data_IF_513476537147
#
_entry.id   IF_513476537147
#
_cell.length_a   1.000
_cell.length_b   1.000
_cell.length_c   1.000
_cell.angle_alpha   90.00
_cell.angle_beta   90.00
_cell.angle_gamma   90.00
#
_symmetry.space_group_name_H-M   'P 1'
#
loop_
_entity.id
_entity.type
_entity.pdbx_description
1 polymer ?
#
# COMPACT_ATOMS: atom_id res chain seq x y z
N UNK A 1 -17.59 11.57 -3.86
CA UNK A 1 -18.69 11.32 -3.72
C UNK A 1 -18.96 10.82 -1.93
N UNK A 2 -19.00 11.66 -1.25
CA UNK A 2 -19.53 11.62 0.12
C UNK A 2 -20.51 10.88 0.72
N UNK A 3 -21.85 10.10 -0.26
CA UNK A 3 -22.56 9.04 0.04
C UNK A 3 -22.17 7.97 0.92
N UNK A 4 -21.45 7.30 0.94
CA UNK A 4 -21.40 6.15 1.64
C UNK A 4 -20.83 6.51 2.72
N UNK A 5 -20.61 7.85 3.11
CA UNK A 5 -19.96 7.90 4.89
C UNK A 5 -20.85 8.73 5.56
N UNK A 6 -21.76 9.02 4.71
CA UNK A 6 -22.79 9.79 5.32
C UNK A 6 -23.81 9.66 6.32
N UNK A 7 -24.00 7.82 6.61
CA UNK A 7 -24.38 6.77 7.92
C UNK A 7 -23.90 6.98 8.51
N UNK A 8 -22.50 6.96 8.51
CA UNK A 8 -21.43 6.36 9.61
C UNK A 8 -21.50 7.79 10.40
N UNK A 9 -21.09 9.15 9.43
CA UNK A 9 -21.37 10.24 10.44
C UNK A 9 -22.29 10.30 11.04
N UNK A 10 -23.60 10.27 10.43
CA UNK A 10 -24.93 10.17 10.80
C UNK A 10 -25.21 9.06 12.54
N UNK A 11 -24.70 8.47 12.46
CA UNK A 11 -24.76 7.36 13.20
C UNK A 11 -23.40 8.12 14.80
N UNK A 12 -22.20 8.89 14.11
CA UNK A 12 -21.77 9.38 15.63
C UNK A 12 -21.97 10.51 16.11
N UNK A 13 -22.46 11.11 15.09
CA UNK A 13 -23.79 12.37 15.83
C UNK A 13 -24.55 11.93 16.91
N UNK A 14 -24.81 10.96 16.33
CA UNK A 14 -26.54 10.43 17.18
C UNK A 14 -26.14 10.34 18.49
N UNK A 15 -24.76 8.77 18.22
CA UNK A 15 -24.05 8.32 19.36
C UNK A 15 -23.01 9.15 20.46
N UNK A 16 -23.05 10.19 19.79
CA UNK A 16 -22.37 11.65 20.23
C UNK A 16 -23.18 12.63 21.24
N UNK A 17 -24.67 12.67 20.61
CA UNK A 17 -25.19 13.77 21.34
C UNK A 17 -25.65 12.96 22.04
N UNK A 18 -26.77 11.42 22.87
CA UNK A 18 -27.11 11.15 23.28
C UNK A 18 -26.09 10.55 24.61
N UNK A 19 -24.53 10.49 24.56
CA UNK A 19 -23.62 10.38 25.59
C UNK A 19 -23.42 11.82 26.32
N UNK A 20 -23.32 13.04 25.30
CA UNK A 20 -23.61 14.20 26.04
C UNK A 20 -25.02 14.53 26.68
N UNK A 21 -25.73 13.99 26.20
CA UNK A 21 -27.07 14.76 27.71
C UNK A 21 -27.21 13.94 28.16
N UNK A 22 -26.69 12.35 28.47
CA UNK A 22 -26.50 11.58 29.44
C UNK A 22 -25.43 11.85 30.73
N UNK A 23 -24.39 12.61 29.76
CA UNK A 23 -23.12 13.13 31.09
C UNK A 23 -24.17 14.31 31.25
N UNK A 24 -24.52 15.65 30.50
CA UNK A 24 -25.21 16.41 30.88
C UNK A 24 -26.38 16.16 32.50
N UNK A 25 -26.54 15.43 32.59
CA UNK A 25 -27.78 14.82 33.39
C UNK A 25 -27.32 14.41 35.02
N UNK A 26 -26.42 13.65 34.94
CA UNK A 26 -25.73 13.38 35.72
C UNK A 26 -25.12 14.40 36.93
N UNK A 27 -24.44 15.63 36.25
CA UNK A 27 -24.20 16.56 36.64
C UNK A 27 -25.34 17.45 37.72
N UNK A 28 -25.65 17.28 39.00
CA UNK A 28 -26.48 17.64 39.75
C UNK A 28 -26.64 18.85 40.17
N UNK A 29 -26.44 20.21 39.19
CA UNK A 29 -26.35 21.78 39.37
C UNK A 29 -27.13 21.53 38.51
N UNK A 30 -28.43 23.09 39.15
CA UNK A 30 -28.75 24.09 37.43
C UNK A 30 -28.12 24.86 36.92
N UNK A 31 -27.20 24.35 35.90
CA UNK A 31 -26.20 24.91 34.90
C UNK A 31 -27.52 26.31 34.34
N UNK A 32 -27.20 27.54 34.48
CA UNK A 32 -28.02 28.48 34.16
C UNK A 32 -27.86 29.11 32.52
N UNK A 33 -29.10 28.71 32.18
CA UNK A 33 -29.38 28.17 30.87
C UNK A 33 -28.61 28.88 29.56
N UNK A 34 -28.08 29.58 29.88
CA UNK A 34 -26.46 30.59 29.24
C UNK A 34 -25.00 29.46 29.02
N UNK A 35 -25.00 29.13 30.11
CA UNK A 35 -23.73 28.13 30.28
C UNK A 35 -23.77 27.08 29.39
N UNK A 36 -24.86 26.76 29.56
CA UNK A 36 -25.63 24.88 28.02
C UNK A 36 -25.23 25.66 26.98
N UNK A 37 -26.23 26.67 26.58
CA UNK A 37 -25.80 27.04 25.54
C UNK A 37 -24.59 27.67 24.90
N UNK A 38 -23.68 28.25 25.54
CA UNK A 38 -22.38 28.30 25.21
C UNK A 38 -21.74 27.24 25.16
N UNK A 39 -21.49 26.30 26.20
CA UNK A 39 -21.18 24.94 25.42
C UNK A 39 -21.38 24.18 24.48
N UNK A 40 -22.44 24.39 23.80
CA UNK A 40 -23.21 23.38 23.28
C UNK A 40 -22.69 24.10 22.00
N UNK A 41 -22.42 25.81 21.94
CA UNK A 41 -22.01 26.54 20.72
C UNK A 41 -20.75 25.75 20.47
N UNK A 42 -19.75 26.04 21.38
CA UNK A 42 -18.26 25.53 21.70
C UNK A 42 -17.84 24.38 20.77
N UNK A 43 -19.30 23.13 20.88
CA UNK A 43 -19.12 22.06 20.61
C UNK A 43 -19.03 21.81 19.37
N UNK A 44 -20.37 22.76 18.81
CA UNK A 44 -20.68 22.78 17.61
C UNK A 44 -19.47 22.80 16.70
N UNK A 45 -18.86 24.03 16.93
CA UNK A 45 -17.46 25.06 16.21
C UNK A 45 -16.25 23.93 16.52
N UNK A 46 -16.36 23.02 17.09
CA UNK A 46 -14.91 22.56 17.38
C UNK A 46 -15.43 21.06 16.58
N UNK A 47 -16.33 20.17 16.27
CA UNK A 47 -16.59 19.55 15.25
C UNK A 47 -17.01 19.99 14.02
N UNK A 48 -17.40 21.50 13.73
CA UNK A 48 -17.23 22.20 12.09
C UNK A 48 -15.74 22.19 11.93
N UNK A 49 -15.14 22.49 12.50
CA UNK A 49 -13.72 23.06 12.87
C UNK A 49 -12.58 20.81 12.37
N UNK A 50 -13.39 20.10 13.17
CA UNK A 50 -12.29 19.01 13.54
C UNK A 50 -12.71 18.26 11.66
N UNK A 51 -14.05 18.53 11.46
CA UNK A 51 -14.72 17.88 9.76
C UNK A 51 -13.63 18.72 8.76
N UNK A 52 -13.85 20.25 8.74
CA UNK A 52 -13.45 21.03 7.76
C UNK A 52 -11.45 20.74 8.00
N UNK A 53 -11.28 20.19 8.57
CA UNK A 53 -9.64 20.07 8.75
C UNK A 53 -9.51 18.38 8.11
N UNK A 54 -10.37 17.67 8.44
CA UNK A 54 -10.17 16.34 8.19
C UNK A 54 -10.75 16.26 6.31
N UNK A 55 -11.43 16.88 6.38
CA UNK A 55 -11.81 17.09 4.27
C UNK A 55 -10.51 17.81 4.00
N UNK A 56 -9.79 19.02 4.50
CA UNK A 56 -8.55 19.67 4.15
C UNK A 56 -7.56 18.89 3.98
N UNK A 57 -7.50 18.04 5.15
CA UNK A 57 -6.35 16.69 4.47
C UNK A 57 -6.89 15.99 3.15
N UNK A 58 -8.02 15.45 3.17
CA UNK A 58 -7.82 14.58 2.18
C UNK A 58 -8.25 15.43 0.89
N UNK A 59 -8.75 16.41 0.90
CA UNK A 59 -8.46 17.71 -0.57
C UNK A 59 -7.05 18.02 -0.31
N UNK A 60 -5.85 17.97 0.21
CA UNK A 60 -4.26 18.08 0.02
C UNK A 60 -4.12 16.93 -0.62
N UNK A 61 -4.67 15.75 0.03
CA UNK A 61 -3.61 14.08 -0.67
C UNK A 61 -4.67 14.10 -1.94
N UNK A 62 -6.10 14.53 -2.30
CA UNK A 62 -6.45 14.58 -3.58
C UNK A 62 -5.86 15.52 -4.52
N UNK A 63 -5.12 16.37 -4.21
CA UNK A 63 -5.56 17.69 -4.96
C UNK A 63 -3.71 17.37 -5.85
N UNK A 64 -3.01 16.65 -5.92
CA UNK A 64 -2.34 15.93 -6.31
C UNK A 64 -2.80 14.48 -7.54
N UNK A 65 -3.75 14.42 -8.27
CA UNK A 65 -4.49 13.12 -8.88
C UNK A 65 -4.25 13.07 -10.13
N UNK A 66 -4.06 13.67 -11.37
CA UNK A 66 -3.03 14.00 -12.36
C UNK A 66 -2.28 13.02 -12.74
N UNK A 67 -1.22 13.08 -11.70
CA UNK A 67 0.16 12.49 -12.02
C UNK A 67 0.00 11.29 -11.22
N UNK A 68 -0.69 11.03 -10.43
CA UNK A 68 -1.18 9.87 -9.58
C UNK A 68 -1.86 8.65 -10.71
N UNK A 69 -2.71 9.28 -10.91
CA UNK A 69 -4.01 8.50 -12.10
C UNK A 69 -3.20 8.17 -13.33
N UNK A 70 -2.93 8.81 -13.83
CA UNK A 70 -2.04 8.15 -15.34
C UNK A 70 -0.52 7.53 -14.59
N UNK A 71 -0.13 7.69 -13.48
CA UNK A 71 0.91 6.47 -12.93
C UNK A 71 0.55 5.37 -12.56
N UNK A 72 -1.21 5.47 -11.80
CA UNK A 72 -1.93 4.44 -11.38
C UNK A 72 -2.43 3.11 -12.46
N UNK A 73 -2.63 3.92 -13.50
CA UNK A 73 -3.41 3.73 -14.76
C UNK A 73 -1.86 2.65 -15.43
N UNK A 74 -1.10 3.24 -16.02
CA UNK A 74 0.39 2.31 -16.80
C UNK A 74 0.57 1.46 -15.47
N UNK A 75 0.43 1.69 -14.34
CA UNK A 75 1.28 0.49 -13.09
C UNK A 75 0.17 -0.78 -12.99
N UNK A 76 -1.01 -0.50 -13.50
CA UNK A 76 -1.93 -1.64 -13.27
C UNK A 76 -1.77 -2.09 -14.42
N UNK A 77 -1.81 -1.61 -15.57
CA UNK A 77 -2.04 -2.06 -17.23
C UNK A 77 -0.19 -2.78 -16.90
N UNK A 78 0.98 -2.46 -16.64
CA UNK A 78 2.13 -3.32 -16.90
C UNK A 78 1.90 -4.58 -15.57
N UNK A 79 1.19 -4.51 -14.61
CA UNK A 79 1.09 -5.75 -13.35
C UNK A 79 0.16 -6.12 -13.65
N UNK A 80 -1.01 -5.75 -14.97
CA UNK A 80 -2.01 -7.14 -15.32
C UNK A 80 -1.46 -8.05 -16.67
N UNK A 81 -0.27 -7.30 -17.28
CA UNK A 81 0.46 -7.85 -18.47
C UNK A 81 1.06 -9.11 -17.61
N UNK A 82 2.08 -8.56 -16.45
CA UNK A 82 3.07 -9.78 -15.88
C UNK A 82 2.22 -10.51 -15.22
N UNK A 83 1.12 -10.49 -14.51
CA UNK A 83 -0.11 -11.27 -14.18
C UNK A 83 -0.71 -12.07 -15.18
N UNK A 84 -0.60 -11.85 -16.40
CA UNK A 84 -1.35 -12.54 -17.42
C UNK A 84 -0.62 -13.53 -18.01
N UNK A 85 1.05 -13.34 -18.02
CA UNK A 85 2.16 -13.88 -18.41
C UNK A 85 2.78 -15.17 -17.58
N UNK A 86 2.74 -15.16 -15.90
CA UNK A 86 2.93 -15.66 -14.95
C UNK A 86 1.83 -16.98 -14.80
N UNK A 87 0.48 -16.42 -14.80
CA UNK A 87 -0.31 -17.11 -14.77
C UNK A 87 -0.58 -18.33 -16.23
N UNK A 88 0.27 -17.85 -17.64
CA UNK A 88 0.08 -19.06 -18.10
C UNK A 88 1.43 -19.75 -18.11
N UNK A 89 2.15 -19.42 -17.67
CA UNK A 89 3.84 -19.87 -18.00
C UNK A 89 4.49 -20.17 -16.61
N UNK A 90 3.85 -19.79 -15.17
CA UNK A 90 4.21 -20.11 -14.27
C UNK A 90 4.16 -21.11 -13.29
N UNK A 91 4.94 -22.69 -13.19
CA UNK A 91 4.29 -23.44 -12.45
C UNK A 91 3.43 -23.65 -11.07
N UNK A 92 2.77 -24.01 -11.08
CA UNK A 92 1.90 -24.50 -9.60
C UNK A 92 2.95 -24.84 -8.58
N UNK A 93 3.05 -23.61 -7.71
CA UNK A 93 3.99 -23.71 -6.23
C UNK A 93 5.49 -22.86 -6.58
N UNK A 94 5.45 -22.40 -8.03
CA UNK A 94 6.74 -21.19 -7.66
C UNK A 94 6.20 -20.27 -7.39
N UNK A 95 7.53 -19.90 -6.57
CA UNK A 95 7.45 -18.44 -5.75
C UNK A 95 8.06 -17.42 -6.25
N UNK A 96 7.21 -16.25 -6.47
CA UNK A 96 7.30 -14.45 -7.08
C UNK A 96 7.71 -13.32 -5.57
N UNK A 97 9.23 -13.25 -6.37
CA UNK A 97 9.34 -12.19 -4.91
C UNK A 97 9.28 -10.54 -5.66
N UNK A 98 8.57 -10.10 -5.26
CA UNK A 98 8.00 -8.34 -5.71
C UNK A 98 7.79 -7.69 -4.40
N UNK A 99 7.74 -6.10 -5.07
CA UNK A 99 7.39 -5.22 -4.17
C UNK A 99 5.99 -5.26 -3.76
N UNK A 100 4.64 -5.23 -5.19
CA UNK A 100 3.89 -5.46 -5.39
C UNK A 100 2.98 -7.03 -5.03
N UNK A 101 3.72 -7.53 -4.21
CA UNK A 101 3.45 -8.80 -3.76
C UNK A 101 2.02 -9.41 -3.44
N UNK A 102 1.31 -8.65 -2.61
CA UNK A 102 -0.18 -8.53 -2.52
C UNK A 102 -1.00 -8.78 -3.93
N UNK A 103 -0.54 -7.69 -4.89
CA UNK A 103 -1.59 -7.49 -5.93
C UNK A 103 -0.82 -8.96 -7.03
N UNK A 104 0.24 -9.43 -7.39
CA UNK A 104 0.65 -10.65 -7.98
C UNK A 104 -0.54 -11.80 -7.41
N UNK A 105 0.40 -11.84 -6.12
CA UNK A 105 -1.08 -13.22 -5.36
C UNK A 105 -2.28 -13.17 -5.61
N UNK A 106 -2.88 -11.76 -5.65
CA UNK A 106 -4.07 -11.67 -5.86
C UNK A 106 -4.30 -12.51 -7.40
N UNK A 107 -4.03 -11.87 -8.32
CA UNK A 107 -4.20 -11.89 -9.81
C UNK A 107 -3.36 -13.44 -10.87
N UNK A 108 -2.48 -13.97 -9.79
CA UNK A 108 -1.89 -15.18 -10.51
C UNK A 108 -2.40 -16.50 -9.08
N UNK A 109 -2.44 -16.23 -8.21
CA UNK A 109 -2.73 -17.31 -7.24
C UNK A 109 -1.40 -18.17 -6.99
N UNK A 110 0.02 -17.12 -7.58
CA UNK A 110 1.23 -17.76 -6.83
C UNK A 110 1.76 -17.24 -5.84
N UNK A 111 2.28 -18.31 -5.13
CA UNK A 111 2.88 -17.80 -3.91
C UNK A 111 3.75 -16.48 -3.88
N UNK A 112 3.59 -15.04 -3.29
CA UNK A 112 4.23 -14.11 -3.43
C UNK A 112 5.20 -13.66 -2.33
N UNK A 113 6.21 -13.23 -2.11
CA UNK A 113 7.22 -12.92 -0.97
C UNK A 113 7.33 -11.26 -1.46
N UNK A 114 7.18 -10.54 0.22
CA UNK A 114 7.55 -9.15 -0.21
C UNK A 114 8.79 -8.33 -0.46
N UNK A 115 9.33 -8.28 -1.34
CA UNK A 115 10.50 -7.24 -1.77
C UNK A 115 10.21 -5.73 -0.82
N UNK A 116 11.20 -5.60 0.50
CA UNK A 116 10.96 -4.43 1.54
C UNK A 116 11.34 -3.34 0.55
N UNK A 117 10.88 -2.18 1.05
CA UNK A 117 10.41 -0.88 0.51
C UNK A 117 11.66 -0.22 0.76
N UNK A 118 12.47 -0.42 1.72
CA UNK A 118 13.64 0.56 1.73
C UNK A 118 14.60 -0.66 1.92
N UNK A 119 15.59 -0.64 0.53
CA UNK A 119 17.18 -1.65 1.12
C UNK A 119 18.15 -1.11 1.10
N UNK A 120 18.08 0.78 2.04
CA UNK A 120 19.30 1.30 1.76
C UNK A 120 20.21 0.60 3.10
N UNK A 121 21.51 0.54 2.29
CA UNK A 121 22.93 -0.19 3.68
C UNK A 121 22.58 -1.98 3.05
N UNK A 122 21.49 -1.94 2.30
CA UNK A 122 21.71 -3.36 1.81
C UNK A 122 21.97 -3.91 0.52
N UNK A 123 23.28 -4.67 -0.41
CA UNK A 123 23.63 -4.86 -1.44
C UNK A 123 23.30 -6.27 -1.71
N UNK A 124 23.87 -6.89 -2.80
CA UNK A 124 23.64 -8.08 -3.44
C UNK A 124 23.44 -9.08 -2.52
N UNK A 125 24.47 -9.36 -1.78
CA UNK A 125 24.72 -10.63 -1.15
C UNK A 125 23.23 -10.42 -0.05
N UNK A 126 22.55 -9.61 0.06
CA UNK A 126 21.47 -9.96 1.08
C UNK A 126 20.18 -10.30 0.30
N UNK A 127 19.95 -9.69 -0.28
CA UNK A 127 18.88 -9.88 -1.53
C UNK A 127 19.11 -11.17 -2.08
N UNK A 128 20.36 -11.93 -2.52
CA UNK A 128 20.72 -13.43 -2.74
C UNK A 128 20.20 -14.13 -1.70
N UNK A 129 21.28 -13.89 -0.42
CA UNK A 129 20.49 -14.46 0.50
C UNK A 129 19.06 -15.03 1.24
N UNK A 130 18.35 -13.72 1.11
CA UNK A 130 16.66 -13.16 0.60
C UNK A 130 16.26 -14.44 -0.02
N UNK A 131 16.74 -14.35 -0.99
CA UNK A 131 16.09 -15.10 -2.73
C UNK A 131 16.48 -16.46 -2.49
N UNK A 132 17.61 -16.92 -1.75
CA UNK A 132 18.00 -18.32 -1.39
C UNK A 132 16.92 -18.79 -0.40
N UNK A 133 16.82 -18.12 0.74
CA UNK A 133 16.06 -18.35 1.96
C UNK A 133 14.53 -18.57 1.47
N UNK A 134 13.69 -17.93 0.83
CA UNK A 134 12.89 -18.34 0.22
C UNK A 134 12.50 -19.33 -1.17
N UNK A 135 13.38 -19.74 -1.66
CA UNK A 135 13.31 -20.67 -2.79
C UNK A 135 12.32 -19.87 -3.70
N UNK A 136 13.09 -18.02 -4.35
CA UNK A 136 12.01 -17.47 -5.40
C UNK A 136 12.86 -18.34 -6.67
N UNK A 137 12.18 -18.07 -7.42
CA UNK A 137 11.94 -18.56 -8.58
C UNK A 137 11.66 -17.53 -10.01
N UNK A 138 10.64 -16.37 -9.11
CA UNK A 138 10.66 -15.06 -10.20
C UNK A 138 10.79 -13.87 -8.98
N UNK A 139 11.44 -13.19 -10.09
CA UNK A 139 11.59 -12.00 -9.27
C UNK A 139 11.18 -10.82 -10.34
N UNK A 140 9.90 -9.84 -9.35
CA UNK A 140 9.53 -8.62 -9.90
C UNK A 140 10.73 -7.09 -9.64
N UNK A 141 11.16 -6.45 -10.68
CA UNK A 141 11.56 -5.21 -10.68
C UNK A 141 10.95 -3.86 -11.06
N UNK A 142 10.47 -3.50 -10.35
CA UNK A 142 9.89 -2.16 -10.41
C UNK A 142 10.54 -1.09 -10.34
N UNK A 143 10.71 -0.30 -11.82
CA UNK A 143 11.64 0.51 -11.45
C UNK A 143 11.14 1.89 -11.12
N UNK A 144 10.14 2.12 -10.59
CA UNK A 144 9.92 3.35 -9.94
C UNK A 144 9.40 2.79 -8.60
N UNK A 145 9.60 1.96 -8.11
CA UNK A 145 10.60 1.66 -6.94
C UNK A 145 11.96 1.98 -6.23
N UNK A 146 12.40 3.40 -6.54
CA UNK A 146 13.74 3.24 -6.67
C UNK A 146 14.78 2.78 -5.41
N UNK A 147 13.86 2.84 -4.20
CA UNK A 147 14.78 2.39 -2.88
C UNK A 147 14.72 1.18 -3.04
N UNK A 148 13.80 0.01 -3.24
CA UNK A 148 13.89 -1.52 -3.31
C UNK A 148 14.26 -2.03 -4.63
N UNK A 149 14.62 -0.81 -5.57
CA UNK A 149 15.53 -1.63 -6.61
C UNK A 149 17.32 -1.67 -6.55
N UNK A 150 17.69 -0.90 -5.16
CA UNK A 150 19.17 -0.24 -5.62
C UNK A 150 19.46 -2.14 -4.80
N UNK A 151 18.95 -2.26 -3.61
CA UNK A 151 20.00 -3.66 -3.59
C UNK A 151 19.26 -4.80 -4.80
N UNK A 152 18.42 -5.15 -5.60
CA UNK A 152 18.52 -5.69 -6.60
C UNK A 152 19.23 -5.62 -7.67
N UNK A 153 19.31 -4.24 -8.22
CA UNK A 153 19.89 -3.78 -9.39
C UNK A 153 21.61 -3.79 -9.39
N UNK A 154 22.23 -3.99 -7.48
CA UNK A 154 23.39 -5.10 -7.17
C UNK A 154 23.35 -6.18 -7.97
N UNK A 155 22.06 -6.61 -6.99
CA UNK A 155 22.16 -8.49 -7.12
C UNK A 155 22.06 -8.15 -8.97
N UNK A 156 21.86 -8.35 -9.31
CA UNK A 156 21.34 -8.29 -11.19
C UNK A 156 22.56 -8.03 -12.00
N UNK A 157 23.63 -6.74 -11.57
CA UNK A 157 25.00 -6.35 -11.92
C UNK A 157 26.15 -7.24 -11.77
N UNK A 158 25.60 -8.19 -10.32
CA UNK A 158 27.34 -8.78 -9.47
C UNK A 158 26.78 -10.57 -9.49
N UNK A 159 25.41 -10.81 -10.23
CA UNK A 159 25.09 -12.09 -10.79
C UNK A 159 24.34 -12.37 -11.88
N UNK A 160 24.54 -11.87 -13.38
CA UNK A 160 24.18 -11.69 -14.49
C UNK A 160 23.86 -12.81 -15.10
N UNK A 161 24.69 -14.11 -14.71
CA UNK A 161 24.11 -15.75 -14.98
C UNK A 161 22.88 -16.24 -13.98
N UNK A 162 22.36 -15.42 -13.15
CA UNK A 162 21.57 -15.99 -11.92
C UNK A 162 20.20 -15.55 -12.64
N UNK A 163 20.05 -14.52 -13.54
CA UNK A 163 18.93 -14.07 -13.77
C UNK A 163 18.51 -13.83 -15.19
N UNK A 164 17.32 -14.55 -15.46
CA UNK A 164 17.16 -14.63 -17.15
C UNK A 164 15.42 -13.33 -17.55
N UNK A 165 15.98 -12.14 -17.96
CA UNK A 165 15.13 -11.61 -18.06
C UNK A 165 14.04 -12.07 -19.32
N UNK A 166 12.71 -12.15 -18.58
CA UNK A 166 11.60 -12.46 -19.27
C UNK A 166 11.03 -12.17 -19.95
N UNK A 167 10.47 -10.95 -19.38
CA UNK A 167 9.17 -9.92 -20.01
C UNK A 167 9.75 -8.83 -19.30
N UNK A 168 9.64 -7.58 -20.01
CA UNK A 168 9.67 -6.35 -19.88
C UNK A 168 7.88 -5.54 -20.58
N UNK A 169 7.41 -5.06 -19.56
CA UNK A 169 6.36 -4.25 -19.29
C UNK A 169 6.11 -2.89 -18.89
N UNK A 170 6.23 -1.93 -19.55
CA UNK A 170 6.47 -0.45 -19.02
C UNK A 170 7.93 -0.36 -18.45
N UNK A 171 7.40 0.15 -17.11
CA UNK A 171 8.62 0.29 -15.86
C UNK A 171 9.10 -0.96 -15.18
N UNK A 172 8.51 -2.39 -15.70
CA UNK A 172 8.66 -3.80 -14.55
C UNK A 172 9.00 -4.79 -15.05
N UNK A 173 10.12 -5.23 -14.64
CA UNK A 173 11.01 -6.42 -15.25
C UNK A 173 10.69 -7.51 -15.04
N UNK A 174 10.17 -8.65 -15.40
CA UNK A 174 10.12 -9.92 -14.65
C UNK A 174 11.60 -10.72 -15.08
N UNK A 175 12.26 -11.54 -14.26
CA UNK A 175 13.42 -12.06 -14.22
C UNK A 175 13.02 -13.46 -13.90
N UNK A 176 13.44 -14.93 -14.31
CA UNK A 176 13.35 -16.01 -14.41
C UNK A 176 14.84 -16.13 -13.25
N UNK A 177 14.41 -17.04 -12.37
CA UNK A 177 15.64 -17.22 -11.26
C UNK A 177 16.45 -18.32 -11.54
N UNK A 178 17.71 -18.34 -11.86
CA UNK A 178 17.87 -19.86 -11.86
C UNK A 178 18.78 -20.66 -10.45
N UNK A 179 17.76 -20.82 -9.86
CA UNK A 179 18.11 -21.38 -8.75
C UNK A 179 19.54 -22.60 -8.69
N UNK A 180 19.27 -23.41 -9.47
CA UNK A 180 20.74 -24.08 -9.44
C UNK A 180 21.97 -23.46 -9.35
N UNK A 181 22.16 -21.66 -10.02
CA UNK A 181 23.11 -20.99 -9.53
C UNK A 181 23.29 -20.30 -8.24
N UNK A 182 22.66 -20.45 -7.53
CA UNK A 182 22.41 -19.70 -6.08
C UNK A 182 23.57 -20.80 -4.97
N UNK A 183 23.39 -21.86 -5.55
CA UNK A 183 24.33 -22.88 -4.40
C UNK A 183 25.47 -23.08 -4.32
N UNK A 184 26.42 -22.03 -5.53
CA UNK A 184 27.53 -22.36 -5.34
C UNK A 184 27.94 -23.93 -6.61
N UNK A 185 29.01 -23.52 -7.10
CA UNK A 185 29.54 -24.80 -7.61
C UNK A 185 29.92 -25.62 -6.56
#
# INVERSE_FOLDING_TARGET
MLLPALPVLFYWLVLGAASLGAFMRRGGRPRTQERVRTLGRVCIILLVALNVARIGVLVAESRVPRLRREADRGRREDYAELAAWLRQNAAPGDLVMAYEHTTIHYFTRLKAVHLPPDTRGRGAAWTLKRMAGHHVDWLVRDARKERSVLALDAALAESPGLFELVLRTGDVDLFRVHRWRMRGP
#
